data_IF_311504925650
#
_entry.id   IF_311504925650
#
_cell.length_a   1.000
_cell.length_b   1.000
_cell.length_c   1.000
_cell.angle_alpha   90.00
_cell.angle_beta   90.00
_cell.angle_gamma   90.00
#
_symmetry.space_group_name_H-M   'P 1'
#
loop_
_entity.id
_entity.type
_entity.pdbx_description
1 polymer ?
#
# COMPACT_ATOMS: atom_id res chain seq x y z
N UNK A 1 19.98 28.38 -11.66
CA UNK A 1 19.13 27.34 -11.75
C UNK A 1 19.08 26.18 -12.21
N UNK A 2 19.95 25.21 -11.05
CA UNK A 2 20.34 23.89 -11.38
C UNK A 2 19.13 22.88 -12.14
N UNK A 3 19.74 22.66 -13.17
CA UNK A 3 18.67 21.94 -14.03
C UNK A 3 18.96 20.58 -13.58
N UNK A 4 17.48 20.03 -14.16
CA UNK A 4 17.42 18.41 -13.52
C UNK A 4 18.74 18.02 -14.38
N UNK A 5 19.58 16.93 -14.13
CA UNK A 5 20.47 15.58 -14.91
C UNK A 5 19.66 14.41 -15.62
N UNK A 6 18.99 14.07 -14.73
CA UNK A 6 18.47 13.03 -14.73
C UNK A 6 16.73 13.06 -14.97
N UNK A 7 16.38 12.11 -15.68
CA UNK A 7 14.68 12.09 -15.45
C UNK A 7 14.17 10.96 -14.08
N UNK A 8 12.77 11.44 -14.00
CA UNK A 8 12.62 10.47 -12.67
C UNK A 8 12.07 9.02 -12.73
N UNK A 9 12.05 8.27 -14.43
CA UNK A 9 11.45 7.36 -14.87
C UNK A 9 13.48 6.69 -14.74
N UNK A 10 14.59 7.24 -14.48
CA UNK A 10 15.79 6.53 -14.24
C UNK A 10 16.07 6.29 -12.95
N UNK A 11 15.47 6.93 -11.93
CA UNK A 11 15.63 6.77 -10.64
C UNK A 11 15.30 5.10 -10.07
N UNK A 12 14.52 3.87 -10.09
CA UNK A 12 14.50 3.33 -9.99
C UNK A 12 15.73 2.33 -10.25
N UNK A 13 16.49 2.41 -11.21
CA UNK A 13 17.89 1.70 -11.77
C UNK A 13 19.05 2.55 -11.05
N UNK A 14 19.02 3.95 -10.68
CA UNK A 14 20.16 4.49 -10.29
C UNK A 14 19.93 4.70 -8.96
N UNK A 15 19.31 4.73 -8.03
CA UNK A 15 18.94 4.57 -6.42
C UNK A 15 19.98 3.69 -6.33
N UNK A 16 20.41 2.67 -7.19
CA UNK A 16 20.65 1.36 -6.72
C UNK A 16 22.46 1.95 -6.24
N UNK A 17 22.94 2.78 -7.18
CA UNK A 17 24.45 2.90 -7.52
C UNK A 17 24.87 3.62 -7.67
N UNK A 18 24.13 4.95 -8.43
CA UNK A 18 24.12 6.20 -8.73
C UNK A 18 24.34 7.37 -7.68
N UNK A 19 26.10 7.56 -7.33
CA UNK A 19 26.51 8.74 -6.54
C UNK A 19 26.05 10.25 -6.57
N UNK A 20 26.06 10.41 -8.02
CA UNK A 20 25.58 11.65 -9.07
C UNK A 20 24.19 11.63 -8.67
N UNK A 21 23.32 10.90 -8.24
CA UNK A 21 21.77 10.88 -8.23
C UNK A 21 21.23 11.47 -7.34
N UNK A 22 22.02 10.42 -5.97
CA UNK A 22 21.82 10.96 -4.71
C UNK A 22 22.06 12.49 -4.32
N UNK A 23 22.80 13.20 -5.05
CA UNK A 23 23.20 14.62 -5.03
C UNK A 23 22.46 15.42 -5.76
N UNK A 24 21.98 14.86 -6.46
CA UNK A 24 21.04 15.52 -7.42
C UNK A 24 19.65 15.78 -7.10
N UNK A 25 19.56 14.33 -6.13
CA UNK A 25 17.86 14.77 -5.56
C UNK A 25 18.13 15.47 -4.39
N UNK A 26 19.05 15.58 -3.51
CA UNK A 26 19.20 16.42 -2.45
C UNK A 26 18.89 17.88 -2.88
N UNK A 27 19.36 18.26 -3.92
CA UNK A 27 19.48 19.68 -4.50
C UNK A 27 18.49 20.47 -4.71
N UNK A 28 17.52 19.06 -6.05
CA UNK A 28 16.75 19.89 -6.98
C UNK A 28 14.77 19.16 -6.39
N UNK A 29 15.13 17.87 -5.98
CA UNK A 29 13.89 17.18 -5.08
C UNK A 29 12.78 18.15 -4.26
N UNK A 30 12.10 19.19 -4.33
CA UNK A 30 11.79 19.86 -3.54
C UNK A 30 10.49 19.41 -3.82
N UNK A 31 9.77 17.91 -3.31
CA UNK A 31 8.03 17.36 -3.06
C UNK A 31 7.73 16.67 -4.03
N UNK A 32 8.82 16.57 -5.39
CA UNK A 32 8.22 15.64 -6.47
C UNK A 32 8.88 14.12 -5.89
N UNK A 33 10.18 14.11 -4.81
CA UNK A 33 10.36 12.50 -4.08
C UNK A 33 8.76 11.83 -3.86
N UNK A 34 7.82 12.49 -3.41
CA UNK A 34 6.27 11.58 -2.77
C UNK A 34 5.86 11.15 -4.41
N UNK A 35 5.79 12.36 -5.06
CA UNK A 35 4.91 11.89 -6.56
C UNK A 35 5.69 10.30 -7.06
N UNK A 36 7.47 10.75 -7.10
CA UNK A 36 7.80 9.69 -7.87
C UNK A 36 7.62 8.09 -6.64
N UNK A 37 7.55 8.39 -5.27
CA UNK A 37 7.04 7.33 -4.45
C UNK A 37 6.16 6.82 -4.47
N UNK A 38 4.97 7.39 -5.21
CA UNK A 38 3.59 7.07 -5.26
C UNK A 38 3.82 6.13 -6.93
N UNK A 39 4.55 6.76 -7.49
CA UNK A 39 4.39 6.22 -8.84
C UNK A 39 5.32 4.88 -8.70
N UNK A 40 6.37 4.69 -8.38
CA UNK A 40 7.29 3.60 -8.04
C UNK A 40 6.67 2.38 -7.17
N UNK A 41 5.50 2.78 -6.14
CA UNK A 41 4.99 1.95 -5.39
C UNK A 41 3.26 1.78 -6.51
N UNK A 42 2.95 2.40 -7.50
CA UNK A 42 1.92 1.80 -8.10
C UNK A 42 2.22 1.01 -9.23
N UNK A 43 3.73 1.24 -10.06
CA UNK A 43 3.75 0.17 -10.65
C UNK A 43 4.41 -1.32 -10.09
N UNK A 44 5.04 -0.81 -8.97
CA UNK A 44 5.12 -2.40 -8.01
C UNK A 44 3.91 -3.25 -7.49
N UNK A 45 2.95 -2.41 -7.33
CA UNK A 45 2.02 -2.93 -7.23
C UNK A 45 0.67 -4.08 -8.23
N UNK A 46 1.21 -3.24 -9.47
CA UNK A 46 0.46 -4.06 -10.68
C UNK A 46 0.25 -5.39 -10.51
N UNK A 47 1.66 -6.01 -10.42
CA UNK A 47 1.62 -7.68 -11.00
C UNK A 47 1.10 -8.36 -9.39
N UNK A 48 0.76 -7.54 -8.40
CA UNK A 48 -0.14 -7.89 -7.41
C UNK A 48 -1.41 -8.09 -7.17
N UNK A 49 -1.30 -6.88 -7.79
CA UNK A 49 -3.58 -6.22 -8.18
C UNK A 49 -3.64 -7.48 -9.09
N UNK A 50 -3.38 -7.53 -10.21
CA UNK A 50 -3.65 -8.71 -10.93
C UNK A 50 -3.39 -9.65 -10.54
N UNK A 51 -2.66 -10.21 -9.69
CA UNK A 51 -2.63 -11.90 -9.24
C UNK A 51 -3.90 -11.55 -8.41
N UNK A 52 -4.19 -10.99 -7.29
CA UNK A 52 -5.46 -10.55 -6.56
C UNK A 52 -6.60 -10.80 -7.29
N UNK A 53 -6.72 -9.66 -8.26
CA UNK A 53 -7.95 -9.71 -9.39
C UNK A 53 -8.10 -10.90 -9.98
N UNK A 54 -7.15 -11.74 -10.82
CA UNK A 54 -7.61 -13.29 -11.26
C UNK A 54 -7.77 -14.20 -10.21
N UNK A 55 -7.58 -14.36 -9.19
CA UNK A 55 -7.84 -14.97 -8.30
C UNK A 55 -8.88 -14.58 -7.64
N UNK A 56 -9.15 -13.51 -7.52
CA UNK A 56 -10.73 -13.34 -7.11
C UNK A 56 -12.42 -13.20 -8.22
N UNK A 57 -11.44 -13.30 -9.38
CA UNK A 57 -12.62 -13.65 -11.21
C UNK A 57 -12.70 -14.60 -10.76
N UNK A 58 -11.73 -15.75 -10.94
CA UNK A 58 -12.22 -17.24 -10.63
C UNK A 58 -12.09 -18.21 -9.48
N UNK A 59 -12.39 -17.69 -8.38
CA UNK A 59 -13.21 -17.54 -7.14
C UNK A 59 -14.81 -17.72 -7.57
N UNK A 60 -15.02 -16.78 -8.32
CA UNK A 60 -16.05 -16.05 -8.59
C UNK A 60 -16.82 -17.30 -9.49
N UNK A 61 -16.18 -17.46 -10.22
CA UNK A 61 -16.15 -18.46 -11.67
C UNK A 61 -16.58 -19.85 -11.24
N UNK A 62 -15.39 -19.64 -10.55
CA UNK A 62 -15.58 -21.78 -10.25
C UNK A 62 -16.01 -22.29 -8.64
N UNK A 63 -16.37 -21.46 -7.90
CA UNK A 63 -16.36 -21.87 -6.48
C UNK A 63 -18.31 -20.99 -6.24
N UNK A 64 -18.03 -20.24 -6.50
CA UNK A 64 -19.88 -19.29 -6.39
C UNK A 64 -20.51 -20.01 -6.50
N UNK A 65 -20.79 -20.43 -7.86
CA UNK A 65 -22.00 -21.11 -7.97
C UNK A 65 -22.40 -22.14 -6.99
N UNK A 66 -21.44 -23.14 -6.13
CA UNK A 66 -21.59 -23.97 -5.40
C UNK A 66 -22.53 -23.21 -4.21
N UNK A 67 -22.16 -21.67 -3.57
CA UNK A 67 -22.59 -21.15 -2.68
C UNK A 67 -23.96 -20.82 -3.03
N UNK A 68 -24.51 -20.20 -4.72
CA UNK A 68 -25.27 -19.54 -4.88
C UNK A 68 -26.66 -19.98 -4.92
N UNK A 69 -26.35 -21.30 -5.61
CA UNK A 69 -27.52 -22.51 -5.55
C UNK A 69 -28.22 -23.04 -4.77
N UNK A 70 -27.11 -22.41 -3.63
CA UNK A 70 -28.02 -22.89 -2.32
C UNK A 70 -29.20 -21.86 -1.53
N UNK A 71 -29.02 -20.92 -2.20
CA UNK A 71 -30.05 -19.56 -1.88
C UNK A 71 -31.15 -19.42 -2.00
N UNK A 72 -32.07 -19.66 -1.88
CA UNK A 72 -33.60 -19.65 -1.62
C UNK A 72 -34.13 -18.47 -2.12
N UNK A 73 -35.03 -18.44 -3.25
CA UNK A 73 -36.08 -16.71 -3.31
C UNK A 73 -36.30 -16.07 -1.58
N UNK A 74 -35.72 -14.77 -1.31
CA UNK A 74 -35.93 -14.58 -0.60
C UNK A 74 -36.47 -13.27 -0.73
N UNK A 75 -37.51 -12.74 0.28
CA UNK A 75 -38.34 -11.22 -0.20
C UNK A 75 -38.68 -10.47 1.20
N UNK A 76 -38.39 -9.29 1.38
CA UNK A 76 -38.34 -9.06 2.69
C UNK A 76 -39.21 -7.53 2.40
N UNK A 77 -40.36 -7.53 2.81
CA UNK A 77 -41.38 -6.60 2.88
C UNK A 77 -41.58 -6.30 4.57
N UNK A 78 -41.50 -4.82 4.03
CA UNK A 78 -41.55 -3.95 6.05
C UNK A 78 -41.20 -4.69 7.10
N UNK A 79 -40.03 -4.87 6.63
CA UNK A 79 -39.34 -5.91 7.74
C UNK A 79 -39.63 -7.29 7.70
N UNK A 80 -40.32 -7.97 7.35
CA UNK A 80 -40.61 -8.98 7.33
C UNK A 80 -40.03 -9.90 6.11
N UNK A 81 -39.08 -10.81 6.57
CA UNK A 81 -38.93 -12.09 5.39
C UNK A 81 -39.15 -13.37 5.14
N UNK A 82 -40.32 -12.90 3.99
CA UNK A 82 -40.87 -14.49 3.68
C UNK A 82 -39.41 -15.21 2.37
N UNK A 83 -39.80 -16.61 3.19
CA UNK A 83 -38.87 -17.58 2.14
C UNK A 83 -39.87 -18.82 1.19
N UNK A 84 -39.53 -18.37 -0.12
CA UNK A 84 -40.54 -19.46 -0.85
C UNK A 84 -39.56 -20.85 -1.19
N UNK A 85 -39.18 -21.70 -0.22
CA UNK A 85 -38.43 -23.01 0.05
C UNK A 85 -38.65 -23.60 1.09
N UNK A 86 -38.58 -25.05 1.00
CA UNK A 86 -38.88 -25.62 2.53
C UNK A 86 -37.72 -25.28 3.59
N UNK A 87 -38.57 -25.02 4.42
CA UNK A 87 -37.94 -24.02 5.91
C UNK A 87 -37.21 -25.18 6.94
N UNK A 88 -36.28 -25.26 7.66
CA UNK A 88 -34.98 -23.94 7.79
C UNK A 88 -34.42 -24.50 6.36
N UNK A 89 -33.61 -23.61 5.89
CA UNK A 89 -32.96 -23.68 4.90
C UNK A 89 -31.31 -23.71 5.11
N UNK A 90 -30.35 -24.66 4.85
CA UNK A 90 -28.68 -24.59 5.51
C UNK A 90 -28.15 -24.32 4.32
N UNK A 91 -27.27 -23.17 3.98
CA UNK A 91 -25.99 -22.60 3.48
C UNK A 91 -24.91 -23.55 3.65
N UNK A 92 -24.17 -24.12 3.43
CA UNK A 92 -23.09 -25.12 3.62
C UNK A 92 -21.99 -25.11 2.84
N UNK A 93 -20.82 -25.29 3.22
CA UNK A 93 -19.53 -24.94 3.02
C UNK A 93 -19.68 -26.37 1.97
N UNK A 94 -19.63 -26.41 0.59
CA UNK A 94 -19.68 -27.53 0.13
C UNK A 94 -18.46 -28.48 0.04
N UNK A 95 -17.21 -28.28 0.55
CA UNK A 95 -15.98 -29.48 0.99
C UNK A 95 -16.30 -29.88 2.13
N UNK A 96 -16.07 -28.96 3.17
CA UNK A 96 -16.34 -29.47 4.26
C UNK A 96 -17.33 -29.79 4.99
N UNK A 97 -18.77 -29.22 4.88
CA UNK A 97 -19.87 -29.37 4.79
C UNK A 97 -20.24 -28.42 6.25
N UNK A 98 -19.60 -27.62 6.46
CA UNK A 98 -19.53 -26.49 7.46
C UNK A 98 -20.97 -25.71 7.11
N UNK A 99 -21.99 -25.70 8.68
CA UNK A 99 -22.65 -24.96 7.78
C UNK A 99 -22.21 -23.22 8.54
N UNK A 100 -22.76 -22.66 7.33
CA UNK A 100 -22.01 -21.48 6.89
C UNK A 100 -23.29 -20.05 7.75
N UNK A 101 -24.80 -20.88 6.96
CA UNK A 101 -25.71 -20.15 7.01
C UNK A 101 -26.97 -20.80 7.53
N UNK A 102 -27.90 -20.14 7.85
CA UNK A 102 -28.80 -20.61 8.25
C UNK A 102 -30.49 -19.59 7.62
N UNK A 103 -31.57 -20.27 7.53
CA UNK A 103 -32.64 -19.27 6.81
C UNK A 103 -33.95 -20.00 7.46
N UNK A 104 -34.11 -19.45 8.26
CA UNK A 104 -35.63 -20.02 9.39
C UNK A 104 -36.69 -19.18 9.64
N UNK A 105 -37.46 -19.01 9.08
CA UNK A 105 -38.99 -17.93 9.70
C UNK A 105 -39.81 -18.26 10.51
N UNK A 106 -39.80 -19.48 10.36
CA UNK A 106 -40.95 -20.65 11.04
C UNK A 106 -40.87 -20.62 12.84
N UNK A 107 -39.52 -20.82 13.10
CA UNK A 107 -38.92 -20.25 14.40
C UNK A 107 -38.90 -21.68 15.06
N UNK A 108 -38.66 -22.41 14.25
CA UNK A 108 -38.46 -24.13 14.69
C UNK A 108 -36.92 -24.13 14.64
N UNK A 109 -35.90 -23.35 14.29
CA UNK A 109 -34.56 -23.71 14.81
C UNK A 109 -33.75 -22.41 15.74
N UNK A 110 -33.51 -22.24 16.85
CA UNK A 110 -33.03 -21.31 17.66
C UNK A 110 -31.87 -20.57 17.18
N UNK A 111 -31.71 -19.39 17.21
CA UNK A 111 -30.84 -18.39 16.67
C UNK A 111 -29.40 -18.81 17.24
N UNK A 112 -28.48 -19.20 16.40
CA UNK A 112 -26.91 -19.47 16.19
C UNK A 112 -26.25 -20.37 17.64
N UNK A 113 -26.75 -20.03 18.61
CA UNK A 113 -25.87 -20.44 19.74
C UNK A 113 -25.65 -21.95 19.68
N UNK A 114 -26.10 -23.00 19.12
CA UNK A 114 -25.97 -24.54 19.24
C UNK A 114 -25.86 -24.81 17.85
N UNK A 115 -25.34 -24.58 16.71
CA UNK A 115 -25.56 -24.73 15.45
C UNK A 115 -24.23 -24.42 14.44
N UNK A 116 -23.47 -23.51 15.14
CA UNK A 116 -22.08 -23.44 14.71
C UNK A 116 -21.92 -23.32 13.19
N UNK A 117 -23.33 -21.81 12.74
CA UNK A 117 -23.43 -21.14 12.11
C UNK A 117 -22.92 -19.84 12.15
N UNK A 118 -22.77 -19.30 10.78
CA UNK A 118 -22.45 -17.45 10.96
C UNK A 118 -23.11 -16.63 10.93
N UNK A 119 -24.50 -17.11 9.98
CA UNK A 119 -25.59 -16.21 10.06
C UNK A 119 -26.73 -17.03 10.21
N UNK A 120 -27.87 -15.92 10.81
CA UNK A 120 -28.69 -16.58 10.72
C UNK A 120 -30.54 -15.67 10.57
N UNK A 121 -30.64 -16.02 9.41
CA UNK A 121 -31.94 -14.89 8.78
C UNK A 121 -33.08 -15.50 9.63
N UNK A 122 -34.12 -15.00 10.05
CA UNK A 122 -35.18 -14.92 10.89
C UNK A 122 -36.46 -14.14 9.93
N UNK A 123 -37.55 -14.50 10.75
CA UNK A 123 -38.70 -13.40 10.36
C UNK A 123 -38.12 -12.20 9.99
N UNK A 124 -37.77 -11.61 11.23
CA UNK A 124 -37.51 -10.03 11.13
C UNK A 124 -35.97 -9.54 11.82
N UNK A 125 -35.19 -10.11 11.79
CA UNK A 125 -33.96 -10.15 12.53
C UNK A 125 -32.91 -10.73 11.22
N UNK A 126 -31.82 -10.40 11.40
CA UNK A 126 -30.84 -11.15 10.86
C UNK A 126 -29.80 -11.46 12.43
N UNK A 127 -29.37 -12.44 12.34
CA UNK A 127 -27.45 -12.73 13.24
C UNK A 127 -26.77 -13.26 13.12
N UNK A 128 -25.52 -12.32 12.98
CA UNK A 128 -24.36 -12.59 12.84
C UNK A 128 -22.97 -13.19 13.69
N UNK A 129 -22.68 -13.74 13.30
CA UNK A 129 -21.31 -14.35 14.56
C UNK A 129 -20.65 -13.71 14.17
N UNK A 130 -19.40 -12.73 15.26
CA UNK A 130 -18.42 -12.00 15.11
C UNK A 130 -17.22 -12.85 15.74
N UNK A 131 -17.16 -13.40 16.76
CA UNK A 131 -16.57 -14.38 17.50
C UNK A 131 -17.28 -15.77 18.04
N UNK A 132 -16.21 -16.04 18.82
CA UNK A 132 -16.95 -17.17 19.61
C UNK A 132 -17.96 -16.29 20.67
N UNK A 133 -17.95 -15.81 21.77
CA UNK A 133 -18.72 -14.91 22.57
C UNK A 133 -19.32 -13.39 21.87
N UNK A 134 -19.38 -13.18 20.73
CA UNK A 134 -20.10 -12.13 20.13
C UNK A 134 -20.92 -12.25 19.30
N UNK A 135 -22.62 -12.03 19.25
CA UNK A 135 -23.34 -12.34 18.36
C UNK A 135 -24.39 -10.85 18.44
N UNK A 136 -24.02 -10.65 16.98
CA UNK A 136 -24.99 -9.25 16.60
C UNK A 136 -26.23 -9.32 15.84
N UNK A 137 -27.79 -8.79 16.54
CA UNK A 137 -28.61 -8.80 15.82
C UNK A 137 -29.06 -7.47 14.92
N UNK A 138 -29.40 -8.04 14.15
CA UNK A 138 -29.67 -6.90 13.23
C UNK A 138 -31.09 -6.94 12.84
N UNK A 139 -32.33 -5.07 13.22
CA UNK A 139 -33.60 -5.47 13.00
C UNK A 139 -34.00 -5.18 11.09
N UNK A 140 -34.95 -5.86 10.77
CA UNK A 140 -35.00 -5.83 9.08
C UNK A 140 -36.19 -4.53 9.21
N UNK A 141 -36.47 -4.42 10.37
CA UNK A 141 -37.79 -3.11 9.98
C UNK A 141 -37.73 -1.70 9.21
N UNK A 142 -36.23 -1.38 9.05
CA UNK A 142 -36.09 -0.19 8.38
C UNK A 142 -35.93 -0.64 7.17
N UNK A 143 -36.44 -1.83 6.07
CA UNK A 143 -36.17 -2.36 4.84
C UNK A 143 -37.97 -2.10 4.71
N UNK A 144 -38.50 -1.02 3.40
CA UNK A 144 -39.73 -1.29 3.01
C UNK A 144 -39.91 -2.55 1.94
N UNK A 145 -38.62 -3.04 1.01
CA UNK A 145 -38.63 -3.91 0.06
C UNK A 145 -37.33 -4.05 -0.72
N UNK A 146 -36.95 -5.40 -0.52
CA UNK A 146 -36.19 -6.00 -1.06
C UNK A 146 -36.11 -7.70 -1.43
N UNK A 147 -36.29 -7.92 -2.63
CA UNK A 147 -36.41 -8.94 -3.43
C UNK A 147 -34.43 -9.31 -3.10
N UNK A 148 -34.29 -10.56 -2.80
CA UNK A 148 -33.03 -10.78 -2.78
C UNK A 148 -33.37 -12.90 -3.37
N UNK A 149 -32.75 -13.10 -4.36
CA UNK A 149 -32.56 -14.47 -5.17
C UNK A 149 -31.09 -14.93 -5.73
N UNK A 150 -30.84 -15.59 -6.30
CA UNK A 150 -30.01 -16.30 -7.15
C UNK A 150 -29.07 -15.58 -8.18
N UNK A 151 -30.43 -15.06 -8.69
CA UNK A 151 -29.41 -14.28 -9.75
C UNK A 151 -29.03 -12.74 -9.41
N UNK A 152 -30.29 -12.46 -8.41
CA UNK A 152 -29.59 -11.19 -7.69
C UNK A 152 -27.90 -11.14 -7.65
N UNK A 153 -27.75 -12.39 -6.67
CA UNK A 153 -26.53 -12.86 -6.19
C UNK A 153 -25.74 -12.90 -7.36
N UNK A 154 -25.90 -13.90 -8.15
CA UNK A 154 -25.76 -13.96 -9.65
C UNK A 154 -24.76 -12.77 -10.18
N UNK A 155 -25.70 -11.65 -10.41
CA UNK A 155 -25.67 -10.24 -11.01
C UNK A 155 -24.42 -9.47 -10.03
N UNK A 156 -24.28 -9.59 -8.56
CA UNK A 156 -23.60 -8.79 -7.80
C UNK A 156 -22.31 -9.39 -7.61
N UNK A 157 -22.18 -10.35 -7.89
CA UNK A 157 -20.96 -11.43 -8.17
C UNK A 157 -20.30 -11.47 -9.73
N UNK A 158 -21.02 -11.33 -10.47
CA UNK A 158 -20.52 -11.16 -11.83
C UNK A 158 -19.72 -9.79 -11.66
N UNK A 159 -20.50 -8.46 -10.89
CA UNK A 159 -20.10 -7.26 -11.44
C UNK A 159 -18.78 -7.27 -10.81
N UNK A 160 -19.03 -7.64 -9.32
CA UNK A 160 -17.56 -7.99 -8.39
C UNK A 160 -16.28 -7.78 -9.17
N UNK A 161 -16.29 -8.73 -9.98
CA UNK A 161 -14.98 -9.37 -10.94
C UNK A 161 -14.26 -8.14 -11.31
N UNK A 162 -15.69 -7.30 -11.51
CA UNK A 162 -14.82 -5.74 -12.53
C UNK A 162 -14.39 -4.69 -11.71
N UNK A 163 -15.32 -4.42 -10.86
CA UNK A 163 -15.28 -3.93 -9.58
C UNK A 163 -14.30 -3.97 -8.05
N UNK A 164 -14.08 -4.82 -7.59
CA UNK A 164 -13.43 -5.08 -6.57
C UNK A 164 -11.86 -5.26 -7.12
N UNK A 165 -11.47 -5.79 -8.45
CA UNK A 165 -9.82 -5.34 -8.60
C UNK A 165 -9.33 -3.96 -8.65
N UNK A 166 -9.86 -3.12 -9.31
CA UNK A 166 -9.59 -1.84 -9.12
C UNK A 166 -9.60 -0.78 -7.41
N UNK A 167 -10.79 -1.42 -7.16
CA UNK A 167 -10.72 -1.02 -5.52
C UNK A 167 -9.76 -1.35 -4.46
N UNK A 168 -9.61 -2.99 -4.88
CA UNK A 168 -8.64 -3.20 -3.99
C UNK A 168 -7.05 -2.70 -4.04
N UNK A 169 -6.87 -2.85 -5.51
CA UNK A 169 -5.47 -2.38 -5.70
C UNK A 169 -5.26 -1.07 -5.52
N UNK A 170 -6.33 0.34 -5.14
CA UNK A 170 -5.99 1.70 -4.39
C UNK A 170 -5.90 1.42 -3.96
N UNK A 171 -6.73 0.49 -2.31
CA UNK A 171 -6.77 0.34 -1.29
C UNK A 171 -5.34 0.13 -0.53
N UNK A 172 -4.95 -1.13 -1.65
CA UNK A 172 -3.33 -1.45 -1.25
C UNK A 172 -2.59 -0.67 -1.44
N UNK A 173 -2.58 -0.01 -2.43
CA UNK A 173 -1.74 1.06 -3.04
C UNK A 173 -1.52 2.32 -2.30
N UNK A 174 -2.95 2.47 -1.17
CA UNK A 174 -2.90 4.21 -0.60
C UNK A 174 -2.37 3.43 0.93
N UNK A 175 -2.63 1.97 1.56
CA UNK A 175 -1.92 1.32 2.77
C UNK A 175 -0.20 1.70 2.63
N UNK A 176 0.30 1.08 1.24
CA UNK A 176 1.55 0.97 1.03
C UNK A 176 2.24 2.43 0.88
N UNK A 177 1.49 3.21 0.29
CA UNK A 177 2.00 4.80 -0.05
C UNK A 177 2.32 5.79 1.83
N UNK A 178 0.89 5.39 2.69
CA UNK A 178 0.86 6.06 3.96
C UNK A 178 2.37 4.96 4.92
N UNK A 179 2.16 3.83 4.57
CA UNK A 179 3.27 2.91 4.82
C UNK A 179 4.49 3.65 4.89
N UNK A 180 5.18 3.73 3.91
CA UNK A 180 6.53 4.38 3.37
C UNK A 180 6.52 5.69 3.73
N UNK A 181 5.43 6.89 3.56
CA UNK A 181 5.44 8.26 3.78
C UNK A 181 6.31 7.91 5.34
N UNK A 182 5.69 7.17 6.18
CA UNK A 182 5.91 7.46 7.61
C UNK A 182 7.58 6.82 7.80
N UNK A 183 7.71 5.63 7.03
CA UNK A 183 9.25 5.31 6.91
C UNK A 183 10.42 6.16 6.53
N UNK A 184 10.13 7.29 5.14
CA UNK A 184 10.55 7.92 4.68
C UNK A 184 10.83 8.69 6.17
N UNK A 185 9.49 9.15 6.57
CA UNK A 185 9.65 10.04 7.59
C UNK A 185 10.84 10.31 8.35
N UNK A 186 11.25 8.91 8.70
CA UNK A 186 11.54 7.91 9.75
C UNK A 186 13.18 8.23 9.58
N UNK A 187 13.50 7.47 8.00
CA UNK A 187 14.47 7.46 7.36
C UNK A 187 15.19 9.48 7.67
N UNK A 188 14.25 10.11 7.30
CA UNK A 188 15.06 11.48 7.28
C UNK A 188 15.15 12.29 8.59
N UNK A 189 14.57 11.96 9.80
CA UNK A 189 15.16 12.21 11.00
C UNK A 189 16.61 11.47 11.57
N UNK A 190 16.08 10.24 10.61
CA UNK A 190 17.90 9.66 11.11
C UNK A 190 18.96 9.70 10.60
N UNK A 191 18.71 10.72 9.46
CA UNK A 191 19.52 11.26 8.53
C UNK A 191 20.15 12.72 9.57
N UNK A 192 18.93 13.50 9.60
CA UNK A 192 19.79 14.45 10.59
C UNK A 192 20.36 14.22 11.42
N UNK A 193 20.75 12.83 12.14
CA UNK A 193 21.56 12.26 12.96
C UNK A 193 22.97 11.64 12.73
N UNK A 194 23.12 11.34 11.69
CA UNK A 194 24.25 11.12 10.43
C UNK A 194 24.76 12.33 9.48
N UNK A 195 23.74 13.09 9.50
CA UNK A 195 24.39 14.69 8.58
C UNK A 195 25.19 15.41 9.44
N UNK A 196 25.66 15.14 11.08
CA UNK A 196 26.70 16.20 11.58
C UNK A 196 27.79 16.54 11.10
N UNK A 197 28.41 15.48 10.49
CA UNK A 197 29.63 15.81 9.87
C UNK A 197 29.94 16.18 8.37
N UNK A 198 28.71 16.20 7.88
CA UNK A 198 28.53 16.45 6.31
C UNK A 198 28.09 18.19 6.05
N UNK A 199 29.07 19.15 5.53
CA UNK A 199 29.15 20.40 5.20
C UNK A 199 28.99 20.88 3.55
N UNK A 200 27.91 21.42 3.35
CA UNK A 200 26.83 22.25 4.22
C UNK A 200 25.94 20.90 4.19
N UNK A 201 25.60 21.40 6.13
CA UNK A 201 24.31 20.20 6.42
C UNK A 201 23.32 20.08 5.80
N UNK A 202 22.80 18.85 4.92
CA UNK A 202 21.57 18.94 4.23
C UNK A 202 20.35 18.87 5.21
N UNK A 203 19.66 19.91 4.53
CA UNK A 203 18.39 20.24 5.04
C UNK A 203 17.16 19.21 5.10
N UNK A 204 16.23 18.80 6.00
CA UNK A 204 15.39 17.84 5.91
C UNK A 204 14.18 17.78 4.76
N UNK A 205 14.22 18.87 3.66
CA UNK A 205 13.38 18.57 2.43
C UNK A 205 14.76 17.64 1.97
N UNK A 206 15.79 18.01 1.71
CA UNK A 206 17.17 17.31 1.22
C UNK A 206 17.26 15.64 1.63
N UNK A 207 16.87 15.38 3.02
CA UNK A 207 17.09 14.01 3.88
C UNK A 207 15.80 13.59 3.22
N UNK A 208 14.38 14.18 3.06
CA UNK A 208 13.70 13.36 2.94
C UNK A 208 13.16 12.38 0.95
N UNK A 209 14.10 13.71 0.47
CA UNK A 209 14.44 13.35 -1.05
C UNK A 209 15.38 12.17 -0.73
N UNK A 210 16.37 11.62 -0.30
CA UNK A 210 17.93 10.67 -0.51
C UNK A 210 16.91 9.74 0.31
N UNK A 211 15.69 9.81 1.20
CA UNK A 211 15.32 8.78 1.88
C UNK A 211 14.33 7.80 0.96
N UNK A 212 14.02 8.81 0.45
CA UNK A 212 12.55 8.42 -0.89
C UNK A 212 13.81 7.37 -1.92
N UNK A 213 14.78 8.13 -2.10
CA UNK A 213 15.51 7.41 -3.15
C UNK A 213 15.97 5.65 -2.37
N UNK A 214 16.47 5.87 -1.09
CA UNK A 214 16.88 5.20 -0.17
C UNK A 214 15.94 3.70 -0.28
N UNK A 215 14.58 3.99 0.09
CA UNK A 215 13.90 3.07 -0.12
C UNK A 215 13.86 2.24 -1.15
N UNK A 216 13.93 2.76 -2.52
CA UNK A 216 13.67 2.76 -3.48
C UNK A 216 13.90 0.97 -4.34
N UNK A 217 15.45 0.49 -3.54
CA UNK A 217 16.25 -0.60 -3.83
C UNK A 217 15.35 -1.50 -2.91
N UNK A 218 14.95 -1.41 -1.59
CA UNK A 218 14.15 -2.36 -0.49
C UNK A 218 12.67 -2.80 -1.21
N UNK A 219 11.99 -2.12 -1.59
CA UNK A 219 10.59 -1.46 -2.56
C UNK A 219 10.90 -2.87 -4.05
N UNK A 220 11.89 -2.41 -4.67
CA UNK A 220 12.26 -3.07 -5.71
C UNK A 220 12.52 -4.82 -5.44
N UNK A 221 13.46 -4.61 -4.40
CA UNK A 221 13.86 -6.02 -4.25
C UNK A 221 12.69 -6.88 -3.92
N UNK A 222 12.03 -6.33 -2.67
CA UNK A 222 10.64 -7.11 -2.26
C UNK A 222 9.55 -7.37 -3.31
N UNK A 223 9.19 -6.27 -4.36
CA UNK A 223 8.48 -6.28 -5.12
C UNK A 223 8.73 -7.84 -6.13
N UNK A 224 10.22 -8.09 -6.04
CA UNK A 224 10.99 -9.45 -6.79
C UNK A 224 10.50 -10.45 -5.85
N UNK A 225 10.86 -10.70 -4.61
CA UNK A 225 11.01 -11.82 -4.23
C UNK A 225 9.52 -12.11 -3.45
N UNK A 226 8.54 -11.42 -3.95
CA UNK A 226 7.16 -11.36 -3.79
C UNK A 226 6.58 -12.29 -5.17
N UNK A 227 7.19 -11.32 -6.31
CA UNK A 227 6.67 -12.30 -7.20
C UNK A 227 7.19 -13.91 -7.64
N UNK A 228 8.76 -13.96 -7.04
CA UNK A 228 9.17 -15.04 -7.21
C UNK A 228 8.44 -15.92 -5.73
N UNK A 229 7.55 -15.21 -5.13
CA UNK A 229 7.10 -16.38 -4.31
C UNK A 229 8.30 -16.82 -3.16
N UNK A 230 9.29 -15.86 -2.39
CA UNK A 230 10.35 -16.17 -1.95
C UNK A 230 9.84 -15.43 -0.48
N UNK A 231 10.48 -16.25 0.22
CA UNK A 231 10.19 -15.33 1.74
C UNK A 231 11.49 -15.36 2.39
N UNK A 232 11.62 -13.96 3.27
CA UNK A 232 12.72 -13.81 4.01
C UNK A 232 12.44 -13.65 5.38
N UNK A 233 12.72 -14.83 6.23
CA UNK A 233 12.43 -14.60 7.98
C UNK A 233 13.02 -13.25 8.28
N UNK A 234 12.02 -12.20 8.79
CA UNK A 234 11.79 -10.87 9.10
C UNK A 234 12.22 -10.43 8.48
N UNK A 235 11.35 -10.36 7.19
CA UNK A 235 11.93 -9.50 5.69
C UNK A 235 11.77 -7.69 5.80
N UNK A 236 10.91 -7.35 6.92
CA UNK A 236 10.82 -5.85 7.26
C UNK A 236 12.36 -5.50 8.17
N UNK A 237 12.50 -5.78 8.52
CA UNK A 237 14.18 -5.51 9.37
C UNK A 237 15.26 -5.86 8.43
N UNK A 238 15.58 -6.51 7.01
CA UNK A 238 16.13 -6.28 6.17
C UNK A 238 16.12 -5.31 5.34
N UNK A 239 14.78 -4.94 5.09
CA UNK A 239 14.26 -4.47 4.07
C UNK A 239 14.98 -2.64 4.92
N UNK A 240 14.25 -2.58 6.09
CA UNK A 240 14.91 -1.11 6.74
C UNK A 240 15.85 -0.90 6.92
N UNK A 241 17.02 -2.34 7.18
CA UNK A 241 18.81 -2.33 7.30
C UNK A 241 19.10 -1.64 5.71
N UNK A 242 18.42 -2.41 4.55
CA UNK A 242 19.20 -2.39 3.12
C UNK A 242 18.45 -0.27 3.36
N UNK A 243 17.56 -0.26 3.55
CA UNK A 243 17.17 1.25 3.46
C UNK A 243 17.77 2.29 4.26
N UNK A 244 18.71 2.37 5.26
CA UNK A 244 19.40 2.80 5.77
C UNK A 244 20.44 2.48 5.51
N UNK A 245 20.87 1.63 5.02
CA UNK A 245 22.53 1.47 3.95
C UNK A 245 22.39 2.80 3.25
N UNK A 246 21.18 2.21 1.67
CA UNK A 246 21.00 3.82 1.16
C UNK A 246 21.25 4.91 1.50
N UNK A 247 20.36 5.11 2.83
CA UNK A 247 20.57 6.94 3.21
C UNK A 247 21.57 7.03 3.86
N UNK A 248 22.68 6.10 4.17
CA UNK A 248 24.20 6.28 4.91
C UNK A 248 24.97 6.71 2.96
N UNK A 249 24.60 5.59 2.17
CA UNK A 249 25.56 5.89 0.69
C UNK A 249 24.91 7.31 0.23
N UNK A 250 24.11 7.98 0.16
CA UNK A 250 23.75 8.98 -0.20
C UNK A 250 24.31 10.18 0.52
N UNK A 251 24.22 10.20 2.24
CA UNK A 251 25.05 11.13 2.87
C UNK A 251 26.55 11.49 3.02
N UNK A 252 27.16 10.32 2.59
CA UNK A 252 28.52 9.85 1.98
C UNK A 252 28.46 10.37 0.31
N UNK A 253 27.64 10.52 -0.54
CA UNK A 253 27.77 10.88 -1.51
C UNK A 253 27.98 13.00 -1.64
N UNK A 254 27.30 13.31 -0.96
CA UNK A 254 27.32 14.96 -0.58
C UNK A 254 28.17 15.15 -0.19
N UNK A 255 28.68 14.15 1.13
CA UNK A 255 30.25 14.53 1.77
C UNK A 255 30.99 14.69 0.83
N UNK A 256 31.07 13.48 -0.01
CA UNK A 256 32.82 13.74 -0.74
C UNK A 256 32.72 14.94 -2.18
N UNK A 257 31.64 15.73 -2.27
CA UNK A 257 31.58 16.80 -3.29
C UNK A 257 32.03 17.84 -2.69
N UNK A 258 31.42 17.63 -1.18
CA UNK A 258 31.94 18.91 -0.65
C UNK A 258 33.97 19.41 -0.40
N UNK A 259 34.09 17.57 0.08
CA UNK A 259 35.63 17.38 -0.06
C UNK A 259 36.21 17.77 -1.31
N UNK A 260 36.12 17.26 -1.81
CA UNK A 260 36.48 17.91 -3.84
C UNK A 260 36.84 19.75 -3.93
N UNK A 261 35.45 20.13 -3.52
CA UNK A 261 34.88 21.16 -3.70
C UNK A 261 36.29 22.21 -2.72
N UNK A 262 35.96 21.79 -1.64
CA UNK A 262 37.24 22.42 -0.83
C UNK A 262 38.59 22.04 -0.87
N UNK A 263 39.02 21.16 -1.50
CA UNK A 263 40.28 21.38 -2.49
C UNK A 263 40.69 20.86 -3.60
N UNK A 264 39.79 22.01 -4.29
CA UNK A 264 40.50 22.75 -5.29
C UNK A 264 41.04 24.36 -5.22
N UNK A 265 41.90 23.98 -5.90
CA UNK A 265 43.19 25.25 -5.44
C UNK A 265 42.32 26.59 -6.11
N UNK A 266 41.81 27.45 -4.91
CA UNK A 266 41.88 28.69 -5.16
C UNK A 266 41.44 29.13 -6.86
N UNK A 267 39.83 29.07 -7.08
CA UNK A 267 39.19 30.30 -7.72
C UNK A 267 39.22 31.59 -6.41
N UNK A 268 39.94 32.19 -6.02
CA UNK A 268 39.50 32.73 -5.10
C UNK A 268 41.17 33.77 -4.45
N UNK A 269 41.69 34.26 -5.34
CA UNK A 269 42.94 35.68 -5.47
C UNK A 269 42.71 36.19 -6.79
N UNK A 270 41.90 37.21 -6.92
CA UNK A 270 42.41 38.74 -7.87
C UNK A 270 44.14 38.94 -8.17
N UNK A 271 45.00 39.22 -8.55
CA UNK A 271 45.90 38.88 -8.60
C UNK A 271 46.29 40.15 -8.02
N UNK A 272 47.79 40.21 -7.28
CA UNK A 272 47.53 41.73 -6.71
C UNK A 272 47.94 42.75 -7.35
N UNK A 273 46.82 44.16 -7.30
CA UNK A 273 47.10 44.91 -7.85
C UNK A 273 48.72 45.83 -7.68
N UNK A 274 49.53 45.50 -8.48
CA UNK A 274 50.87 46.53 -8.19
C UNK A 274 50.91 47.96 -8.51
N UNK A 275 50.88 48.26 -6.74
CA UNK A 275 51.48 49.87 -7.13
C UNK A 275 53.17 50.22 -6.87
N UNK A 276 53.06 50.83 -8.13
CA UNK A 276 54.30 51.42 -8.66
C UNK A 276 54.83 52.53 -7.61
N UNK A 277 55.80 52.40 -7.61
CA UNK A 277 56.88 53.52 -6.89
C UNK A 277 56.82 54.67 -7.12
N UNK A 278 55.63 55.58 -6.59
CA UNK A 278 56.07 57.28 -6.36
C UNK A 278 57.57 57.89 -6.31
N UNK A 279 57.65 57.88 -7.67
CA UNK A 279 58.99 58.89 -7.64
C UNK A 279 58.70 60.34 -7.00
N UNK A 280 59.90 60.82 -6.15
CA UNK A 280 60.31 61.83 -5.31
C UNK A 280 59.99 62.84 -6.58
N UNK A 281 59.44 64.13 -5.87
CA UNK A 281 59.38 65.60 -6.97
C UNK A 281 60.59 66.45 -6.64
N UNK A 282 60.65 66.88 -7.96
CA UNK A 282 62.03 67.84 -7.76
C UNK A 282 61.73 68.36 -9.14
#
# INVERSE_FOLDING_TARGET
MIMRRHSILQAPALAFYSWDFYREVAETWRGTSFAYLLLLLAVCWLPTGCQVQNGWAKMVDEQSPRFVEQIPPIVIKDGIVSVDAKQPCYITDPDTKKVLAIIDTTGQVAPLDRTGALVFIGKDQVVVKKGANETRVYSLSGIEELHFDRDIARLWLGRSKYVAGPFVYLMMLAGSYLFRVVEVLGLACLGMVFSRDVTPRPGFGALLGISVLAVTPSIIVGTVLDLAKASLPKSWLVFLAISIGYLLYGLAAIRAQSDHQKGAPGQGGSPPQWSGPTGPGG
#
